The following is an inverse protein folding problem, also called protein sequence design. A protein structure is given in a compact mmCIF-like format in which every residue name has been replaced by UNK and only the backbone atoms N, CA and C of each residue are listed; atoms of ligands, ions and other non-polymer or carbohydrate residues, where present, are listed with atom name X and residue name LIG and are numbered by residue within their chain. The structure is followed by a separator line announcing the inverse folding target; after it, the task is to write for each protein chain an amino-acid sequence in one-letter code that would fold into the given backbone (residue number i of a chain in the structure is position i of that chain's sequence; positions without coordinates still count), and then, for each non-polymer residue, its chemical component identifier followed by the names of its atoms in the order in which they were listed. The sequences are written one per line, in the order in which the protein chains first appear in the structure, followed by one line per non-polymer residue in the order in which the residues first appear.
data_IF_271127422618
#
_entry.id   IF_271127422618
#
_cell.length_a   1.000
_cell.length_b   1.000
_cell.length_c   1.000
_cell.angle_alpha   90.00
_cell.angle_beta   90.00
_cell.angle_gamma   90.00
#
_symmetry.space_group_name_H-M   'P 1'
#
loop_
_entity.id
_entity.type
_entity.pdbx_description
1 polymer ?
#
# COMPACT_ATOMS: atom_id res chain seq x y z
N UNK A 1 -23.49 -32.18 -6.74
CA UNK A 1 -21.89 -31.88 -6.65
C UNK A 1 -21.06 -30.82 -7.11
N UNK A 2 -20.76 -29.92 -6.59
CA UNK A 2 -19.87 -28.77 -6.82
C UNK A 2 -19.01 -29.01 -7.59
N UNK A 3 -18.16 -28.43 -8.67
CA UNK A 3 -17.24 -29.08 -9.58
C UNK A 3 -15.71 -28.06 -8.18
N UNK A 4 -14.67 -28.62 -7.82
CA UNK A 4 -13.56 -28.06 -7.48
C UNK A 4 -12.53 -27.30 -8.18
N UNK A 5 -12.47 -25.92 -7.60
CA UNK A 5 -11.82 -24.76 -7.48
C UNK A 5 -13.34 -23.80 -8.45
N UNK A 6 -14.23 -24.07 -7.84
CA UNK A 6 -15.68 -22.92 -8.19
C UNK A 6 -15.41 -22.36 -6.73
N UNK A 7 -14.23 -21.21 -6.84
CA UNK A 7 -14.36 -20.31 -5.17
C UNK A 7 -16.02 -19.52 -5.73
N UNK A 8 -16.83 -19.32 -4.69
CA UNK A 8 -17.61 -18.28 -4.60
C UNK A 8 -17.00 -16.73 -4.44
N UNK A 9 -16.44 -15.93 -5.10
CA UNK A 9 -16.26 -14.76 -5.50
C UNK A 9 -17.60 -14.02 -5.45
N UNK A 10 -18.05 -13.96 -3.88
CA UNK A 10 -18.85 -13.41 -3.41
C UNK A 10 -18.78 -11.77 -4.21
N UNK A 11 -19.60 -11.55 -5.38
CA UNK A 11 -19.39 -9.96 -5.88
C UNK A 11 -20.43 -9.17 -4.33
N UNK A 12 -19.41 -8.87 -3.53
CA UNK A 12 -19.57 -8.21 -2.50
C UNK A 12 -19.44 -6.42 -3.27
N UNK A 13 -20.72 -5.96 -2.95
CA UNK A 13 -21.50 -5.03 -4.28
C UNK A 13 -20.39 -4.43 -5.39
N UNK A 14 -20.96 -4.80 -6.88
CA UNK A 14 -20.47 -3.93 -7.77
C UNK A 14 -20.66 -2.14 -7.14
N UNK A 15 -19.95 -1.83 -6.04
CA UNK A 15 -20.52 -0.31 -5.36
C UNK A 15 -19.58 0.62 -6.26
N UNK A 16 -20.39 1.24 -6.91
CA UNK A 16 -20.35 2.69 -7.33
C UNK A 16 -18.70 2.89 -8.08
N UNK A 17 -17.54 1.92 -7.66
CA UNK A 17 -16.27 2.55 -8.07
C UNK A 17 -16.80 1.24 -10.04
N UNK A 18 -17.11 0.69 -9.96
CA UNK A 18 -17.13 -0.23 -11.24
C UNK A 18 -17.52 0.52 -12.46
N UNK A 19 -18.63 1.69 -11.26
CA UNK A 19 -19.33 2.73 -12.94
C UNK A 19 -18.28 3.72 -12.75
N UNK A 20 -17.18 4.03 -12.24
CA UNK A 20 -16.46 4.97 -12.11
C UNK A 20 -15.37 5.07 -13.73
N UNK A 21 -15.13 5.55 -14.07
CA UNK A 21 -13.88 5.63 -15.23
C UNK A 21 -12.43 5.60 -14.96
N UNK A 22 -11.95 4.21 -15.51
CA UNK A 22 -10.78 3.62 -14.79
C UNK A 22 -9.30 4.40 -14.45
N UNK A 23 -9.57 5.32 -15.05
CA UNK A 23 -9.06 6.08 -14.19
C UNK A 23 -8.85 6.58 -12.46
N UNK A 24 -9.78 7.30 -12.58
CA UNK A 24 -10.60 7.81 -11.31
C UNK A 24 -10.74 6.12 -10.28
N UNK A 25 -11.19 5.42 -11.39
CA UNK A 25 -10.80 3.65 -9.82
C UNK A 25 -9.27 4.19 -9.59
N UNK A 26 -8.80 3.72 -10.42
CA UNK A 26 -6.96 3.05 -10.38
C UNK A 26 -6.76 4.62 -9.51
N UNK A 27 -7.08 6.06 -9.33
CA UNK A 27 -6.16 6.77 -8.57
C UNK A 27 -6.89 6.66 -7.31
N UNK A 28 -8.63 6.40 -6.89
CA UNK A 28 -8.60 5.64 -5.37
C UNK A 28 -8.12 4.56 -5.33
N UNK A 29 -8.23 4.03 -6.09
CA UNK A 29 -7.21 2.43 -5.40
C UNK A 29 -6.05 2.70 -4.84
N UNK A 30 -5.26 3.68 -5.28
CA UNK A 30 -3.69 4.83 -5.15
C UNK A 30 -4.18 4.66 -4.00
N UNK A 31 -4.93 5.78 -3.58
CA UNK A 31 -5.57 6.45 -2.46
C UNK A 31 -5.38 5.77 -1.37
N UNK A 32 -6.36 4.86 -1.36
CA UNK A 32 -6.60 3.45 -0.23
C UNK A 32 -5.38 2.81 0.22
N UNK A 33 -4.65 2.15 -0.66
CA UNK A 33 -3.60 1.87 -0.65
C UNK A 33 -2.56 2.58 -0.02
N UNK A 34 -2.72 3.83 -0.07
CA UNK A 34 -1.78 4.81 0.53
C UNK A 34 -2.02 4.96 2.06
N UNK A 35 -3.66 5.40 3.00
CA UNK A 35 -3.78 5.59 3.26
C UNK A 35 -3.60 4.23 4.53
N UNK A 36 -3.83 3.22 3.84
CA UNK A 36 -3.44 1.69 4.12
C UNK A 36 -2.68 1.70 4.86
N UNK A 37 -1.25 1.87 4.16
CA UNK A 37 -0.07 1.65 4.70
C UNK A 37 0.52 2.58 5.82
N UNK A 38 -0.54 4.24 5.94
CA UNK A 38 -0.16 5.21 6.54
C UNK A 38 -0.74 4.85 8.10
N UNK A 39 -2.19 4.30 8.02
CA UNK A 39 -2.32 3.76 9.09
C UNK A 39 -1.86 2.48 9.94
N UNK A 40 -0.51 1.70 9.10
CA UNK A 40 -0.17 0.30 9.53
C UNK A 40 0.86 0.89 9.87
N UNK A 41 2.08 2.00 9.06
CA UNK A 41 3.04 2.55 9.92
C UNK A 41 3.00 3.43 11.39
N UNK A 42 1.82 4.62 11.56
CA UNK A 42 1.67 4.93 12.92
C UNK A 42 1.41 3.97 13.63
N UNK A 43 0.32 2.58 13.52
CA UNK A 43 0.08 1.62 14.31
C UNK A 43 1.68 1.19 15.17
N UNK A 44 2.73 1.20 14.22
CA UNK A 44 4.17 1.35 14.80
C UNK A 44 4.23 0.17 14.46
N UNK A 45 4.29 -0.47 12.65
CA UNK A 45 4.82 -1.53 12.34
C UNK A 45 6.18 -1.11 11.94
N UNK A 46 7.37 -1.80 11.89
CA UNK A 46 8.59 -1.80 11.31
C UNK A 46 8.59 -1.31 10.05
N UNK A 47 9.32 -0.79 9.63
CA UNK A 47 9.22 0.07 8.24
C UNK A 47 10.81 0.45 7.77
N UNK A 48 11.02 -0.21 6.62
CA UNK A 48 12.20 -0.37 5.76
C UNK A 48 11.65 0.31 4.13
N UNK A 49 12.21 1.13 3.90
CA UNK A 49 12.09 2.08 2.38
C UNK A 49 13.54 1.65 1.46
N UNK A 50 12.94 0.99 0.28
CA UNK A 50 14.41 0.88 -0.27
C UNK A 50 14.06 1.07 -1.87
N UNK A 51 15.07 1.79 -2.90
CA UNK A 51 15.23 1.95 -4.20
C UNK A 51 15.56 0.36 -4.66
N UNK A 52 14.54 -0.41 -5.92
CA UNK A 52 14.84 -1.39 -6.35
C UNK A 52 14.87 -0.81 -7.81
N UNK A 53 14.26 0.17 -8.07
CA UNK A 53 15.54 0.61 -9.65
C UNK A 53 14.98 1.94 -9.90
N UNK A 54 15.92 2.55 -10.14
CA UNK A 54 16.58 4.14 -10.55
C UNK A 54 15.71 4.25 -12.11
N UNK A 55 15.99 3.19 -12.88
CA UNK A 55 16.10 4.34 -14.21
C UNK A 55 15.28 2.82 -15.10
N UNK A 56 14.33 2.97 -15.63
CA UNK A 56 14.11 4.19 -16.71
C UNK A 56 12.87 5.19 -15.83
N UNK A 57 12.51 4.08 -14.27
CA UNK A 57 11.79 4.82 -13.59
C UNK A 57 12.18 4.25 -12.22
N UNK A 58 12.03 5.32 -11.66
CA UNK A 58 12.56 4.92 -10.04
C UNK A 58 11.35 3.86 -9.20
N UNK A 59 11.55 3.16 -8.39
CA UNK A 59 10.77 1.88 -8.13
C UNK A 59 11.22 2.10 -6.52
N UNK A 60 10.43 1.95 -5.47
CA UNK A 60 10.97 1.90 -4.09
C UNK A 60 9.93 0.74 -3.68
N UNK A 61 10.58 -0.14 -2.72
CA UNK A 61 10.38 -1.12 -1.98
C UNK A 61 9.88 -1.10 -1.15
N UNK A 62 8.44 -0.73 -0.14
CA UNK A 62 8.23 -0.39 1.36
C UNK A 62 8.06 -1.77 1.81
N UNK A 63 8.96 -2.37 3.08
CA UNK A 63 8.66 -3.30 3.39
C UNK A 63 8.06 -2.74 5.02
N UNK A 64 6.34 -3.50 5.47
CA UNK A 64 6.46 -2.90 6.58
C UNK A 64 5.90 -4.34 7.07
N UNK A 65 6.21 -4.73 8.38
CA UNK A 65 6.81 -5.43 9.41
C UNK A 65 5.60 -4.89 10.68
N UNK A 66 4.52 -5.96 10.87
CA UNK A 66 3.53 -5.95 12.28
C UNK A 66 3.81 -7.03 13.28
N UNK A 67 4.91 -6.98 14.24
CA UNK A 67 5.26 -8.04 14.77
C UNK A 67 3.95 -8.65 15.25
N UNK A 68 3.52 -7.63 15.79
CA UNK A 68 1.90 -7.74 17.15
C UNK A 68 1.09 -8.71 16.18
N UNK A 69 0.96 -9.08 14.60
CA UNK A 69 0.12 -9.58 14.02
C UNK A 69 1.13 -11.08 12.58
N UNK A 70 2.13 -10.60 13.26
CA UNK A 70 2.98 -12.14 12.53
C UNK A 70 2.49 -11.80 10.97
N UNK A 71 2.48 -9.96 10.31
CA UNK A 71 2.38 -9.86 9.69
C UNK A 71 3.37 -9.48 8.64
N UNK A 72 3.70 -9.30 7.69
CA UNK A 72 4.35 -8.34 6.54
C UNK A 72 3.53 -8.32 5.08
N UNK A 73 3.91 -7.05 5.04
CA UNK A 73 3.45 -6.28 3.37
C UNK A 73 4.52 -5.79 2.81
N UNK A 74 4.47 -5.90 1.61
CA UNK A 74 5.57 -5.30 0.77
C UNK A 74 4.78 -4.88 -0.17
N UNK A 75 4.87 -3.69 -0.50
CA UNK A 75 4.57 -2.77 -1.75
C UNK A 75 5.77 -2.23 -2.30
N UNK A 76 5.31 -2.33 -3.52
CA UNK A 76 5.81 -1.64 -4.70
C UNK A 76 5.16 0.36 -4.90
N UNK A 77 6.18 1.17 -4.80
CA UNK A 77 6.04 2.63 -4.75
C UNK A 77 6.78 3.38 -5.88
N UNK A 78 5.91 3.96 -7.02
CA UNK A 78 7.06 4.88 -7.31
C UNK A 78 7.51 6.36 -7.10
N UNK A 79 8.10 7.11 -7.26
CA UNK A 79 8.50 8.22 -6.78
C UNK A 79 7.36 9.06 -6.05
N UNK A 80 6.29 9.37 -7.31
CA UNK A 80 5.08 10.28 -6.54
C UNK A 80 4.57 9.81 -5.85
N UNK A 81 4.09 8.53 -5.49
CA UNK A 81 3.28 7.74 -4.11
C UNK A 81 4.39 7.59 -3.22
N UNK A 82 5.40 7.78 -2.97
CA UNK A 82 6.32 7.83 -2.01
C UNK A 82 6.32 8.75 -1.18
N UNK A 83 6.64 9.85 -2.08
CA UNK A 83 6.90 11.42 -1.65
C UNK A 83 5.25 11.53 -0.91
N UNK A 84 4.38 11.42 -1.45
CA UNK A 84 2.85 11.85 -0.91
C UNK A 84 2.33 10.71 0.40
N UNK A 85 3.40 9.51 0.30
CA UNK A 85 3.21 8.66 1.52
C UNK A 85 4.01 9.75 2.70
N UNK A 86 5.00 10.38 2.40
CA UNK A 86 6.15 10.59 3.24
C UNK A 86 5.83 12.02 3.48
N UNK A 87 5.03 12.97 2.76
CA UNK A 87 3.74 13.73 3.09
C UNK A 87 3.26 14.12 4.58
N UNK A 88 2.90 12.99 5.00
CA UNK A 88 2.28 13.03 6.40
C UNK A 88 3.34 13.17 7.55
N UNK A 89 3.22 14.03 8.01
CA UNK A 89 4.11 14.58 9.03
C UNK A 89 4.57 13.11 10.28
N UNK A 90 3.25 12.28 10.14
CA UNK A 90 2.95 11.28 11.45
C UNK A 90 4.49 10.04 11.03
N UNK A 91 4.04 9.87 9.15
CA UNK A 91 4.86 8.95 9.03
C UNK A 91 6.44 9.05 8.65
N UNK A 92 6.45 10.78 8.59
CA UNK A 92 8.01 11.18 8.06
C UNK A 92 8.45 11.37 9.47
N UNK A 93 8.24 11.24 10.31
CA UNK A 93 8.87 11.70 12.29
C UNK A 93 8.80 9.65 12.36
N UNK A 94 8.47 8.73 12.22
CA UNK A 94 8.53 7.54 12.15
C UNK A 94 9.42 6.78 11.03
N UNK A 95 9.71 7.32 9.87
CA UNK A 95 10.78 6.97 8.91
C UNK A 95 12.32 7.81 9.54
N UNK A 96 12.29 8.58 10.26
CA UNK A 96 13.49 9.51 10.61
C UNK A 96 13.83 8.73 12.10
N UNK A 97 12.75 8.41 12.37
CA UNK A 97 13.58 7.42 13.87
C UNK A 97 13.72 5.96 13.59
N UNK A 98 13.73 5.42 12.54
CA UNK A 98 13.78 4.10 12.36
C UNK A 98 15.20 4.23 11.19
N UNK A 99 15.67 5.45 10.77
CA UNK A 99 16.75 5.62 10.34
C UNK A 99 17.92 5.86 11.23
N UNK A 100 18.05 6.36 12.51
CA UNK A 100 18.77 6.24 13.80
C UNK A 100 19.34 4.62 13.70
#
# INVERSE_FOLDING_TARGET
MKPPGAYKISARARSFEATLHPAARSQRRVRRILDSLRTEIVEGGELRIRRVLADPREIFRVELEVPALGYQRVTLLDRESLERLLDADEVLERVRRSSL
#
